data_IF_350237651087
#
_entry.id   IF_350237651087
#
_cell.length_a   1.000
_cell.length_b   1.000
_cell.length_c   1.000
_cell.angle_alpha   90.00
_cell.angle_beta   90.00
_cell.angle_gamma   90.00
#
_symmetry.space_group_name_H-M   'P 1'
#
loop_
_entity.id
_entity.type
_entity.pdbx_description
1 polymer ?
#
# COMPACT_ATOMS: atom_id res chain seq x y z
N UNK A 1 70.11 21.71 -16.86
CA UNK A 1 69.01 20.00 -15.86
C UNK A 1 67.96 20.35 -15.27
N UNK A 2 66.90 19.93 -15.90
CA UNK A 2 65.48 20.49 -15.36
C UNK A 2 65.42 19.52 -14.16
N UNK A 3 64.72 20.46 -12.61
CA UNK A 3 64.67 19.57 -11.39
C UNK A 3 63.20 19.01 -11.84
N UNK A 4 63.55 17.67 -11.82
CA UNK A 4 62.55 16.46 -11.57
C UNK A 4 62.25 16.86 -10.33
N UNK A 5 60.74 17.31 -9.73
CA UNK A 5 60.26 17.22 -8.54
C UNK A 5 59.58 15.69 -8.76
N UNK A 6 59.99 14.87 -8.08
CA UNK A 6 59.62 13.64 -7.79
C UNK A 6 58.52 13.72 -7.18
N UNK A 7 57.38 12.70 -7.86
CA UNK A 7 56.15 12.98 -6.79
C UNK A 7 56.11 12.20 -5.83
N UNK A 8 56.16 12.63 -4.88
CA UNK A 8 55.76 12.14 -3.43
C UNK A 8 55.12 10.59 -3.53
N UNK A 9 56.28 9.76 -3.61
CA UNK A 9 55.44 7.90 -3.42
C UNK A 9 54.84 8.38 -2.25
N UNK A 10 53.56 8.50 -1.58
CA UNK A 10 52.86 8.37 -0.49
C UNK A 10 53.11 7.54 -0.27
N UNK A 11 54.14 6.83 0.91
CA UNK A 11 53.81 5.68 1.80
C UNK A 11 52.39 5.70 2.43
N UNK A 12 51.87 4.46 2.26
CA UNK A 12 50.37 4.31 2.94
C UNK A 12 50.17 5.14 4.22
N UNK A 13 49.61 5.91 4.75
CA UNK A 13 49.35 6.52 5.39
C UNK A 13 48.71 5.61 6.47
N UNK A 14 48.74 5.78 7.89
CA UNK A 14 47.77 4.79 8.71
C UNK A 14 46.91 5.32 8.60
N UNK A 15 45.89 3.89 8.74
CA UNK A 15 44.06 4.25 8.62
C UNK A 15 43.90 5.55 9.70
N UNK A 16 42.85 6.20 9.33
CA UNK A 16 42.54 7.76 10.43
C UNK A 16 42.17 6.61 11.28
N UNK A 17 41.72 7.14 12.76
CA UNK A 17 41.63 6.70 14.33
C UNK A 17 40.09 7.34 14.22
N UNK A 18 39.04 6.68 14.65
CA UNK A 18 37.82 6.92 15.23
C UNK A 18 38.20 7.40 16.73
N UNK A 19 37.15 8.51 16.49
CA UNK A 19 37.03 9.66 17.76
C UNK A 19 36.18 9.02 18.66
N UNK A 20 36.80 9.04 20.01
CA UNK A 20 35.96 8.51 21.34
C UNK A 20 34.74 9.32 21.32
N UNK A 21 34.03 8.45 21.97
CA UNK A 21 32.49 8.60 22.38
C UNK A 21 31.61 8.92 23.94
N UNK A 22 30.70 9.58 23.98
CA UNK A 22 30.27 9.07 25.38
C UNK A 22 29.09 8.87 25.09
N UNK A 23 28.49 8.00 25.85
CA UNK A 23 26.97 7.57 25.53
C UNK A 23 25.91 8.78 26.78
N UNK A 24 24.79 9.13 26.67
CA UNK A 24 23.88 10.06 26.77
C UNK A 24 22.67 9.33 26.64
N UNK A 25 21.34 9.31 27.76
CA UNK A 25 20.12 9.10 27.33
C UNK A 25 19.68 10.52 26.11
N UNK A 26 19.24 10.12 25.10
CA UNK A 26 18.51 10.69 24.18
C UNK A 26 17.60 11.62 24.81
N UNK A 27 17.64 13.13 24.96
CA UNK A 27 16.61 13.95 25.46
C UNK A 27 15.27 13.58 24.64
N UNK A 28 14.16 14.69 25.36
CA UNK A 28 12.42 13.88 24.74
C UNK A 28 12.62 15.12 23.45
N UNK A 29 11.79 14.92 22.47
CA UNK A 29 11.48 15.58 21.61
C UNK A 29 11.10 16.86 22.45
N UNK A 30 9.61 16.79 23.11
CA UNK A 30 9.09 17.60 23.63
C UNK A 30 9.26 17.26 25.23
N UNK A 31 9.91 18.30 26.08
CA UNK A 31 10.43 18.29 27.40
C UNK A 31 8.93 17.57 28.03
N UNK A 32 9.80 16.95 29.02
CA UNK A 32 8.55 16.23 29.88
C UNK A 32 7.42 14.88 29.22
N UNK A 33 7.45 14.96 27.86
CA UNK A 33 7.11 13.49 27.18
C UNK A 33 8.20 12.32 26.52
N UNK A 34 8.22 11.50 27.29
CA UNK A 34 8.96 10.29 26.58
C UNK A 34 8.04 10.29 24.81
N UNK A 35 9.53 10.16 24.28
CA UNK A 35 9.09 9.58 22.58
C UNK A 35 8.41 8.55 22.11
N UNK A 36 8.14 7.66 23.07
CA UNK A 36 7.51 6.52 23.02
C UNK A 36 5.80 7.57 22.17
N UNK A 37 5.48 8.08 23.68
CA UNK A 37 3.97 8.35 23.71
C UNK A 37 3.63 9.49 22.03
N UNK A 38 5.33 10.13 21.93
CA UNK A 38 4.66 10.77 20.31
C UNK A 38 4.58 9.90 19.18
N UNK A 39 5.47 8.79 19.24
CA UNK A 39 5.25 7.64 17.98
C UNK A 39 4.34 6.82 18.24
N UNK A 40 2.83 6.68 19.33
CA UNK A 40 2.29 6.23 19.47
C UNK A 40 0.93 7.42 19.10
N UNK A 41 1.34 8.57 19.41
CA UNK A 41 0.23 9.71 19.31
C UNK A 41 -0.13 10.02 17.28
N UNK A 42 1.39 10.17 17.00
CA UNK A 42 1.58 10.50 15.87
C UNK A 42 0.58 10.39 14.56
N UNK A 43 0.64 8.67 14.53
CA UNK A 43 -0.37 8.13 13.29
C UNK A 43 -1.48 8.46 13.80
N UNK A 44 -1.89 8.32 14.75
CA UNK A 44 -3.31 8.74 15.25
C UNK A 44 -4.00 10.21 14.76
N UNK A 45 -3.14 11.14 15.24
CA UNK A 45 -3.42 12.67 14.12
C UNK A 45 -3.05 12.30 13.32
N UNK A 46 -2.55 11.85 12.70
CA UNK A 46 -2.40 11.85 11.25
C UNK A 46 -3.47 11.10 10.16
N UNK A 47 -3.74 10.19 10.58
CA UNK A 47 -4.90 9.67 10.43
C UNK A 47 -6.45 10.43 10.66
N UNK A 48 -6.49 11.04 12.13
CA UNK A 48 -7.53 11.89 11.45
C UNK A 48 -7.58 13.11 11.22
N UNK A 49 -6.37 13.72 10.60
CA UNK A 49 -5.98 14.78 10.29
C UNK A 49 -6.11 14.69 9.00
N UNK A 50 -5.70 13.43 8.02
CA UNK A 50 -5.83 13.63 6.48
C UNK A 50 -7.42 12.73 6.34
N UNK A 51 -7.91 12.08 7.01
CA UNK A 51 -8.74 11.61 6.95
C UNK A 51 -10.23 12.85 6.48
N UNK A 52 -9.97 13.74 7.75
CA UNK A 52 -10.71 14.92 7.93
C UNK A 52 -10.39 16.24 6.95
N UNK A 53 -9.43 15.96 6.08
CA UNK A 53 -8.95 16.61 5.39
C UNK A 53 -10.09 16.47 3.95
N UNK A 54 -9.62 15.04 3.53
CA UNK A 54 -10.33 14.71 2.49
C UNK A 54 -11.75 14.58 3.06
N UNK A 55 -12.19 14.48 4.02
CA UNK A 55 -13.94 14.84 4.10
C UNK A 55 -14.42 16.19 4.04
N UNK A 56 -13.82 16.78 4.62
CA UNK A 56 -14.19 18.46 4.26
C UNK A 56 -13.83 18.89 2.42
N UNK A 57 -12.95 17.60 1.72
CA UNK A 57 -13.38 17.75 -0.21
C UNK A 57 -14.39 17.49 -0.25
N UNK A 58 -14.91 16.57 0.73
CA UNK A 58 -16.20 15.34 0.15
C UNK A 58 -17.49 16.30 0.52
N UNK A 59 -17.65 16.61 1.35
CA UNK A 59 -18.52 17.39 1.96
C UNK A 59 -19.02 18.66 1.63
N UNK A 60 -17.45 19.39 1.06
CA UNK A 60 -17.99 21.09 0.07
C UNK A 60 -17.71 20.68 -1.09
N UNK A 61 -17.89 19.87 -1.62
CA UNK A 61 -17.82 19.08 -2.97
C UNK A 61 -16.78 19.94 -4.26
N UNK A 62 -15.23 19.88 -3.52
CA UNK A 62 -14.46 20.74 -3.87
C UNK A 62 -13.65 20.35 -4.89
N UNK A 63 -13.58 19.13 -4.86
CA UNK A 63 -12.81 18.65 -6.07
C UNK A 63 -13.42 17.61 -7.10
N UNK A 64 -15.17 17.16 -7.36
CA UNK A 64 -15.57 16.21 -8.04
C UNK A 64 -15.24 15.90 -9.38
N UNK A 65 -14.44 16.51 -9.81
CA UNK A 65 -13.90 15.95 -11.44
C UNK A 65 -12.85 14.63 -10.86
N UNK A 66 -12.08 14.91 -10.14
CA UNK A 66 -11.27 14.17 -9.45
C UNK A 66 -12.18 12.61 -8.58
N UNK A 67 -12.78 12.51 -8.28
CA UNK A 67 -13.87 11.95 -7.30
C UNK A 67 -14.03 10.83 -7.94
N UNK A 68 -13.60 9.10 -7.38
CA UNK A 68 -13.60 7.99 -8.21
C UNK A 68 -15.56 7.53 -8.19
N UNK A 69 -15.98 8.11 -6.91
CA UNK A 69 -17.34 7.52 -6.60
C UNK A 69 -18.44 9.04 -6.73
N UNK A 70 -19.64 8.47 -7.05
CA UNK A 70 -20.63 9.65 -6.94
C UNK A 70 -20.98 9.59 -5.17
N UNK A 71 -22.08 10.81 -4.22
CA UNK A 71 -22.36 10.56 -3.62
C UNK A 71 -23.66 9.85 -3.07
N UNK A 72 -23.84 9.32 -4.01
CA UNK A 72 -25.29 8.41 -4.41
C UNK A 72 -24.75 6.92 -3.93
N UNK A 73 -23.53 6.58 -4.56
CA UNK A 73 -22.81 5.04 -4.91
C UNK A 73 -22.59 5.20 -3.30
N UNK A 74 -22.04 6.26 -3.10
CA UNK A 74 -21.40 6.09 -1.05
C UNK A 74 -22.13 5.85 -0.56
N UNK A 75 -23.87 6.51 -0.51
CA UNK A 75 -25.04 6.46 0.48
C UNK A 75 -25.66 5.03 -0.12
N UNK A 76 -25.68 4.71 -1.02
CA UNK A 76 -26.24 3.05 -1.71
C UNK A 76 -25.09 1.90 -1.84
N UNK A 77 -24.50 2.18 -2.11
CA UNK A 77 -23.54 0.78 -2.01
C UNK A 77 -22.36 0.44 -1.06
N UNK A 78 -22.64 1.50 0.32
CA UNK A 78 -22.50 0.70 1.69
C UNK A 78 -22.90 0.34 2.05
N UNK A 79 -22.58 -0.70 3.19
CA UNK A 79 -23.73 -1.64 3.66
C UNK A 79 -23.47 -1.42 5.17
N UNK A 80 -22.66 -0.38 5.98
CA UNK A 80 -22.16 -0.16 7.33
C UNK A 80 -22.34 1.88 7.23
N UNK A 81 -22.71 2.43 8.25
CA UNK A 81 -22.94 3.69 8.17
C UNK A 81 -21.56 3.75 9.06
N UNK A 82 -21.73 5.38 8.68
CA UNK A 82 -20.00 6.34 9.16
C UNK A 82 -20.36 6.18 10.68
N UNK A 83 -20.91 6.24 11.63
CA UNK A 83 -20.84 5.89 13.07
C UNK A 83 -20.06 4.29 13.50
N UNK A 84 -20.71 3.31 12.59
CA UNK A 84 -19.80 1.99 13.02
C UNK A 84 -18.81 2.17 12.51
N UNK A 85 -18.69 2.46 11.46
CA UNK A 85 -17.08 3.13 10.99
C UNK A 85 -16.37 3.91 11.92
N UNK A 86 -16.14 4.69 12.07
CA UNK A 86 -16.04 6.05 13.48
C UNK A 86 -15.66 4.82 14.96
N UNK A 87 -16.90 3.69 15.05
CA UNK A 87 -16.24 3.53 16.97
C UNK A 87 -15.24 2.24 16.24
N UNK A 88 -15.20 1.56 15.58
CA UNK A 88 -14.51 0.81 14.96
C UNK A 88 -13.16 0.83 14.81
N UNK A 89 -12.77 2.02 14.05
CA UNK A 89 -11.65 2.86 14.19
C UNK A 89 -10.85 3.21 15.04
N UNK A 90 -11.88 3.93 16.29
CA UNK A 90 -11.34 3.77 17.68
C UNK A 90 -10.71 2.51 18.57
N UNK A 91 -11.70 1.45 18.36
CA UNK A 91 -11.18 0.20 19.32
C UNK A 91 -9.86 0.09 18.14
N UNK A 92 -9.49 -0.40 16.75
CA UNK A 92 -8.60 -0.69 16.09
C UNK A 92 -7.56 0.52 16.57
N UNK A 93 -7.41 2.04 16.81
CA UNK A 93 -6.22 2.64 17.20
C UNK A 93 -6.07 2.31 19.01
N UNK A 94 -7.20 2.07 19.78
CA UNK A 94 -6.98 1.53 21.34
C UNK A 94 -5.94 0.17 21.09
N UNK A 95 -6.78 -0.56 20.01
CA UNK A 95 -5.56 -1.71 20.20
C UNK A 95 -3.81 -1.52 19.65
N UNK A 96 -3.74 -1.29 18.62
CA UNK A 96 -2.82 -0.48 17.94
C UNK A 96 -1.78 0.29 19.29
N UNK A 97 -2.58 1.04 20.18
CA UNK A 97 -1.61 1.71 21.21
C UNK A 97 -1.22 0.89 22.14
N UNK A 98 -2.13 -0.18 22.43
CA UNK A 98 -1.87 -1.33 23.86
C UNK A 98 -0.51 -2.18 23.00
N UNK A 99 -0.95 -2.41 21.96
CA UNK A 99 -0.06 -3.27 20.91
C UNK A 99 1.42 -2.49 20.94
N UNK A 100 1.39 -0.88 20.74
CA UNK A 100 3.10 -0.16 20.48
C UNK A 100 3.48 0.22 21.66
N UNK A 101 2.71 -0.22 23.03
CA UNK A 101 3.04 0.05 24.44
C UNK A 101 3.62 -1.19 24.56
N UNK A 102 3.39 -2.62 24.23
CA UNK A 102 3.82 -3.80 24.25
C UNK A 102 5.36 -3.76 23.72
N UNK A 103 5.54 -3.55 22.33
CA UNK A 103 6.39 -3.30 21.77
C UNK A 103 7.55 -2.24 22.42
N UNK A 104 7.47 -0.72 22.83
CA UNK A 104 8.01 -0.24 23.24
C UNK A 104 9.13 -0.54 24.51
N UNK A 105 7.97 -1.35 25.63
CA UNK A 105 8.18 -1.94 26.56
C UNK A 105 9.86 -2.91 26.36
N UNK A 106 9.85 -3.31 25.33
CA UNK A 106 11.13 -3.98 24.77
C UNK A 106 12.16 -3.28 24.04
N UNK A 107 11.80 -1.88 24.15
CA UNK A 107 13.04 -0.92 23.61
C UNK A 107 13.76 -0.75 24.49
N UNK A 108 15.59 -0.45 24.19
CA UNK A 108 15.85 -0.75 25.10
C UNK A 108 16.30 1.18 25.25
N UNK A 109 16.44 1.67 26.50
CA UNK A 109 16.94 3.35 26.04
C UNK A 109 17.64 4.17 25.05
N UNK A 110 16.70 4.92 24.17
CA UNK A 110 17.54 5.44 23.40
C UNK A 110 18.83 6.17 23.87
N UNK A 111 19.94 6.10 23.47
CA UNK A 111 21.53 6.86 23.71
C UNK A 111 21.55 7.65 22.41
N UNK A 112 22.42 8.10 22.63
CA UNK A 112 23.03 9.99 22.09
C UNK A 112 24.44 9.79 22.33
N UNK A 113 25.47 10.75 21.23
CA UNK A 113 26.48 10.99 21.66
C UNK A 113 27.66 10.35 20.84
N UNK A 114 27.12 9.54 19.62
CA UNK A 114 28.19 8.23 18.96
C UNK A 114 28.15 8.83 17.59
N UNK A 115 26.91 9.91 17.15
CA UNK A 115 26.84 10.26 15.99
C UNK A 115 27.88 10.53 15.26
N UNK A 116 28.96 11.74 15.85
CA UNK A 116 30.73 11.40 15.26
C UNK A 116 31.22 10.53 14.86
N UNK A 117 31.40 9.19 15.60
CA UNK A 117 32.00 8.12 15.98
C UNK A 117 31.09 7.50 14.48
N UNK A 118 30.26 7.25 14.50
CA UNK A 118 29.14 6.82 13.11
C UNK A 118 29.73 7.10 11.85
N UNK A 119 29.46 8.35 11.68
CA UNK A 119 29.95 9.25 10.83
C UNK A 119 31.84 8.47 10.18
N UNK A 120 32.28 8.96 11.30
CA UNK A 120 34.25 8.13 11.42
C UNK A 120 33.89 6.88 10.96
N UNK A 121 32.76 6.19 11.52
CA UNK A 121 33.10 4.39 11.06
C UNK A 121 32.70 4.25 9.67
N UNK A 122 31.98 4.93 9.20
CA UNK A 122 31.05 5.00 7.65
C UNK A 122 32.40 5.85 6.57
N UNK A 123 33.32 6.69 7.34
CA UNK A 123 34.53 7.12 6.48
C UNK A 123 35.82 6.46 6.42
N UNK A 124 35.73 5.59 7.21
CA UNK A 124 36.76 4.55 7.44
C UNK A 124 36.40 3.56 6.32
N UNK A 125 35.28 2.73 6.29
CA UNK A 125 34.93 2.24 5.31
C UNK A 125 34.96 2.92 3.87
N UNK A 126 34.70 3.99 3.84
CA UNK A 126 35.11 4.87 2.57
C UNK A 126 36.43 4.62 1.97
N UNK A 127 37.69 4.89 3.27
CA UNK A 127 38.53 4.69 3.21
C UNK A 127 39.50 3.92 2.58
N UNK A 128 38.91 2.20 3.36
CA UNK A 128 39.15 0.81 3.05
C UNK A 128 38.62 0.74 1.74
N UNK A 129 37.73 1.26 1.16
CA UNK A 129 36.84 1.28 -0.23
C UNK A 129 38.06 1.51 -1.02
N UNK A 130 38.72 3.15 -0.55
CA UNK A 130 39.72 3.92 -1.78
C UNK A 130 40.68 2.60 -1.83
N UNK A 131 41.52 1.74 -0.86
CA UNK A 131 42.64 1.22 -1.13
C UNK A 131 42.35 0.33 -2.11
N UNK A 132 40.93 -0.08 -2.69
CA UNK A 132 41.39 -1.03 -3.67
C UNK A 132 41.57 -0.06 -5.11
N UNK A 133 41.47 1.31 -4.84
CA UNK A 133 41.27 0.93 -5.96
C UNK A 133 42.44 1.38 -7.14
N UNK A 134 43.50 1.64 -6.51
CA UNK A 134 45.17 1.09 -7.49
C UNK A 134 45.08 -0.26 -8.11
N UNK A 135 44.04 -1.45 -7.66
CA UNK A 135 44.30 -2.88 -7.95
C UNK A 135 43.00 -2.54 -8.80
N UNK A 136 42.20 -1.80 -8.52
CA UNK A 136 40.96 -2.03 -10.31
C UNK A 136 41.63 -1.08 -11.12
N UNK A 137 42.84 -0.18 -11.17
CA UNK A 137 43.03 0.62 -12.41
C UNK A 137 44.23 -0.42 -13.11
N UNK A 138 44.72 -1.03 -12.02
CA UNK A 138 45.88 -2.06 -12.54
C UNK A 138 44.93 -2.98 -13.52
N UNK A 139 43.54 -4.00 -13.14
CA UNK A 139 43.28 -4.34 -13.44
C UNK A 139 42.64 -4.04 -14.79
N UNK A 140 42.28 -2.94 -15.49
CA UNK A 140 42.03 -2.31 -16.49
C UNK A 140 43.47 -1.96 -16.92
N UNK A 141 44.16 -2.03 -16.73
CA UNK A 141 45.61 -1.80 -17.85
C UNK A 141 46.32 -0.44 -17.31
N UNK A 142 45.52 0.78 -16.31
CA UNK A 142 46.33 2.12 -16.17
C UNK A 142 46.92 1.38 -14.32
N UNK A 143 48.34 2.00 -14.46
CA UNK A 143 49.29 2.42 -13.44
C UNK A 143 48.97 3.47 -12.51
N UNK A 144 48.74 3.09 -11.44
CA UNK A 144 47.69 4.33 -10.15
C UNK A 144 48.95 5.13 -10.04
N UNK A 145 50.18 4.62 -10.14
CA UNK A 145 50.94 6.03 -9.82
C UNK A 145 51.70 7.06 -10.45
N UNK A 146 51.92 7.10 -12.02
CA UNK A 146 52.00 7.81 -12.94
C UNK A 146 50.71 8.95 -12.93
N UNK A 147 49.72 8.05 -12.61
CA UNK A 147 48.26 8.88 -13.12
C UNK A 147 47.86 9.86 -11.64
N UNK A 148 48.44 9.13 -10.63
CA UNK A 148 48.26 9.98 -9.30
C UNK A 148 49.04 11.27 -9.78
N UNK A 149 50.36 10.99 -9.73
CA UNK A 149 51.11 12.07 -10.04
C UNK A 149 50.62 13.33 -11.04
N UNK A 150 50.18 12.84 -12.18
CA UNK A 150 49.92 14.09 -13.02
C UNK A 150 48.50 14.44 -12.94
N UNK A 151 47.72 13.65 -12.05
CA UNK A 151 46.30 14.52 -10.99
C UNK A 151 46.76 15.07 -10.10
N UNK A 152 48.01 15.09 -9.38
CA UNK A 152 48.06 15.70 -8.21
C UNK A 152 47.89 17.48 -8.09
N UNK A 153 48.65 18.15 -9.17
CA UNK A 153 48.30 19.56 -9.03
C UNK A 153 47.41 20.35 -9.14
N UNK A 154 46.64 19.68 -10.16
CA UNK A 154 44.79 19.99 -10.52
C UNK A 154 44.20 19.27 -9.88
N UNK A 155 43.90 18.13 -9.52
CA UNK A 155 43.09 17.77 -8.77
C UNK A 155 43.53 16.79 -7.29
N UNK A 156 44.48 17.08 -6.43
CA UNK A 156 45.08 16.46 -5.35
C UNK A 156 43.99 15.74 -4.89
N UNK A 157 42.62 15.61 -4.61
CA UNK A 157 41.89 14.81 -4.25
C UNK A 157 41.83 13.66 -5.09
N UNK A 158 41.36 13.97 -6.38
CA UNK A 158 41.47 12.60 -7.03
C UNK A 158 42.41 11.97 -7.17
N UNK A 159 43.47 12.76 -7.36
CA UNK A 159 45.04 12.00 -7.12
C UNK A 159 45.39 11.08 -5.79
N UNK A 160 44.73 11.51 -4.70
CA UNK A 160 44.63 10.85 -3.31
C UNK A 160 43.75 9.58 -3.62
N UNK A 161 42.75 9.56 -4.30
CA UNK A 161 42.25 8.37 -4.14
C UNK A 161 42.21 7.60 -5.56
N UNK A 162 42.90 7.45 -6.21
CA UNK A 162 43.95 6.83 -7.22
C UNK A 162 44.72 6.38 -6.51
N UNK A 163 45.25 7.16 -5.44
CA UNK A 163 46.70 6.31 -4.87
C UNK A 163 46.22 5.63 -3.76
N UNK A 164 44.96 5.33 -3.65
CA UNK A 164 44.10 4.39 -2.34
C UNK A 164 43.88 5.08 -1.43
N UNK A 165 43.34 6.24 -1.58
CA UNK A 165 43.36 7.16 -0.41
C UNK A 165 44.82 7.28 0.47
N UNK A 166 46.01 7.87 -0.06
CA UNK A 166 46.69 7.90 0.30
C UNK A 166 47.10 9.79 0.43
N UNK A 167 46.64 10.24 1.45
CA UNK A 167 46.42 12.33 1.90
C UNK A 167 47.66 12.54 2.47
N UNK A 168 47.66 13.59 2.40
CA UNK A 168 49.06 14.49 2.40
C UNK A 168 48.51 14.50 4.51
N UNK A 169 47.83 14.38 4.92
CA UNK A 169 47.44 14.71 6.11
C UNK A 169 46.63 13.51 6.63
N UNK A 170 47.14 13.45 8.33
CA UNK A 170 46.37 12.26 8.73
C UNK A 170 45.25 12.82 8.96
N UNK A 171 44.13 11.61 9.38
CA UNK A 171 42.53 11.99 9.27
C UNK A 171 42.07 11.46 8.37
N UNK A 172 41.00 11.94 8.20
CA UNK A 172 39.69 11.88 7.35
C UNK A 172 39.99 13.38 6.74
N UNK A 173 39.64 12.77 5.04
CA UNK A 173 39.72 14.07 4.23
C UNK A 173 38.29 14.36 4.50
N UNK A 174 37.90 16.07 4.17
CA UNK A 174 37.01 16.60 4.37
C UNK A 174 35.58 16.28 3.73
N UNK A 175 35.83 15.42 2.25
CA UNK A 175 34.60 14.85 1.63
C UNK A 175 34.16 13.91 1.64
N UNK A 176 35.50 12.75 2.85
CA UNK A 176 35.11 10.97 3.01
C UNK A 176 34.14 11.46 4.21
N UNK A 177 34.12 12.43 5.13
CA UNK A 177 33.00 13.09 6.15
C UNK A 177 31.83 13.67 5.85
N UNK A 178 32.12 14.55 4.57
CA UNK A 178 30.86 14.54 4.24
C UNK A 178 30.03 13.35 3.57
N UNK A 179 30.56 12.44 2.66
CA UNK A 179 29.91 11.20 2.28
C UNK A 179 29.46 10.30 2.90
N UNK A 180 30.08 10.29 4.46
CA UNK A 180 29.92 9.41 5.32
C UNK A 180 28.71 10.20 6.48
N UNK A 181 28.71 11.54 5.99
CA UNK A 181 27.56 11.68 7.02
C UNK A 181 26.44 11.60 6.00
N UNK A 182 26.52 12.02 4.99
CA UNK A 182 25.13 11.65 3.93
C UNK A 182 24.72 10.57 4.53
N UNK A 183 25.80 9.10 4.19
CA UNK A 183 25.36 7.39 4.03
C UNK A 183 24.55 7.59 5.65
N UNK A 184 24.94 7.91 6.51
CA UNK A 184 24.90 8.09 7.93
C UNK A 184 23.60 8.75 7.96
N UNK A 185 23.26 9.97 7.50
CA UNK A 185 22.29 11.00 7.97
C UNK A 185 21.00 10.73 6.77
N UNK A 186 20.93 9.92 6.03
CA UNK A 186 20.02 10.14 4.77
C UNK A 186 19.99 8.55 4.20
N UNK A 187 21.40 7.98 3.98
CA UNK A 187 21.32 6.57 3.34
C UNK A 187 21.06 5.66 3.79
N UNK A 188 21.27 5.49 5.35
CA UNK A 188 20.58 4.45 5.66
C UNK A 188 19.11 4.62 6.72
N UNK A 189 18.92 5.45 7.38
CA UNK A 189 17.42 5.30 7.24
C UNK A 189 16.52 5.02 6.35
N UNK A 190 16.84 6.36 4.65
CA UNK A 190 16.40 5.86 3.83
C UNK A 190 16.05 4.09 3.20
N UNK A 191 17.45 3.29 3.47
CA UNK A 191 17.44 2.15 3.32
C UNK A 191 16.76 1.17 4.34
N UNK A 192 16.76 1.87 5.53
CA UNK A 192 15.91 0.90 6.58
C UNK A 192 14.14 1.15 6.20
N UNK A 193 13.38 2.91 5.67
CA UNK A 193 12.39 2.77 5.92
C UNK A 193 12.28 2.28 4.05
N UNK A 194 13.07 2.25 2.99
CA UNK A 194 12.64 1.25 1.89
C UNK A 194 12.70 -0.31 2.42
N UNK A 195 13.51 -0.77 2.94
CA UNK A 195 13.16 -2.28 3.72
C UNK A 195 11.69 -2.80 4.16
N UNK A 196 11.46 -1.40 5.40
CA UNK A 196 10.46 -2.01 5.93
C UNK A 196 9.34 -1.77 5.49
N UNK A 197 9.07 -0.51 4.45
CA UNK A 197 8.11 -0.84 3.49
C UNK A 197 7.59 -1.75 2.80
N UNK A 198 8.64 -2.39 2.50
CA UNK A 198 8.55 -3.92 1.79
C UNK A 198 8.26 -5.31 1.81
N UNK A 199 9.03 -4.99 3.66
CA UNK A 199 8.56 -5.79 4.51
C UNK A 199 7.24 -5.85 4.57
N UNK A 200 6.42 -4.53 4.90
CA UNK A 200 5.04 -4.53 5.31
C UNK A 200 4.34 -5.11 3.91
N UNK A 201 4.70 -4.22 3.04
CA UNK A 201 3.81 -4.79 1.70
C UNK A 201 3.78 -6.20 1.20
N UNK A 202 4.98 -6.94 1.80
CA UNK A 202 4.98 -8.51 1.49
C UNK A 202 3.81 -9.58 2.57
N UNK A 203 4.61 -8.64 3.86
CA UNK A 203 3.30 -9.27 4.73
C UNK A 203 1.61 -9.15 5.06
N UNK A 204 1.41 -7.81 4.50
CA UNK A 204 0.20 -7.57 4.21
C UNK A 204 -0.81 -8.10 2.80
N UNK A 205 0.42 -8.38 1.62
CA UNK A 205 0.08 -8.61 0.23
C UNK A 205 -0.24 -10.40 0.88
N UNK A 206 0.23 -10.78 1.09
CA UNK A 206 0.14 -12.50 1.53
C UNK A 206 -0.77 -12.55 2.46
N UNK A 207 -1.09 -12.07 3.42
CA UNK A 207 -2.33 -12.28 4.72
C UNK A 207 -3.57 -11.67 3.81
N UNK A 208 -3.75 -10.55 3.13
CA UNK A 208 -4.91 -10.01 2.12
C UNK A 208 -5.73 -10.76 1.75
N UNK A 209 -4.48 -11.26 0.39
CA UNK A 209 -4.39 -12.30 -0.73
C UNK A 209 -5.16 -13.60 -0.11
N UNK A 210 -4.39 -13.80 1.61
CA UNK A 210 -5.09 -15.09 1.83
C UNK A 210 -5.91 -14.83 2.67
N UNK A 211 -6.64 -14.27 2.74
CA UNK A 211 -8.13 -13.50 3.42
C UNK A 211 -9.46 -13.59 2.69
N UNK A 212 -8.72 -13.45 0.71
CA UNK A 212 -9.48 -13.50 -0.02
C UNK A 212 -10.17 -14.67 -0.57
N UNK A 213 -8.41 -15.83 -0.95
CA UNK A 213 -8.94 -16.94 -1.47
C UNK A 213 -9.50 -18.11 -0.39
N UNK A 214 -9.24 -17.38 1.26
CA UNK A 214 -9.66 -18.72 1.70
C UNK A 214 -11.27 -18.45 2.52
N UNK A 215 -12.25 -18.87 2.46
CA UNK A 215 -13.37 -18.86 2.43
C UNK A 215 -14.34 -18.52 3.58
N UNK A 216 -13.41 -19.43 4.87
CA UNK A 216 -13.45 -19.01 6.35
C UNK A 216 -12.71 -17.49 6.22
N UNK A 217 -11.66 -17.05 6.11
CA UNK A 217 -10.92 -15.75 6.91
C UNK A 217 -11.59 -14.80 6.00
N UNK A 218 -12.17 -15.11 4.47
CA UNK A 218 -12.81 -14.07 4.02
C UNK A 218 -14.35 -13.49 5.25
N UNK A 219 -14.99 -14.71 5.15
CA UNK A 219 -16.51 -14.40 5.81
C UNK A 219 -15.97 -13.79 7.23
N UNK A 220 -15.16 -14.55 7.85
CA UNK A 220 -14.94 -13.88 9.22
C UNK A 220 -14.54 -12.48 9.37
N UNK A 221 -13.19 -12.43 9.00
CA UNK A 221 -12.02 -10.92 8.71
C UNK A 221 -12.93 -10.20 8.02
N UNK A 222 -11.89 -10.61 6.61
CA UNK A 222 -12.12 -9.20 5.86
C UNK A 222 -13.65 -8.69 5.15
N UNK A 223 -14.65 -9.68 5.34
CA UNK A 223 -15.95 -9.31 4.55
C UNK A 223 -16.43 -7.91 5.17
N UNK A 224 -16.03 -7.98 6.30
CA UNK A 224 -16.26 -6.76 7.11
C UNK A 224 -15.83 -5.32 6.57
N UNK A 225 -14.72 -5.33 5.84
CA UNK A 225 -13.42 -4.28 5.59
C UNK A 225 -14.79 -3.95 4.17
N UNK A 226 -15.14 -4.79 3.35
CA UNK A 226 -15.50 -4.90 2.14
C UNK A 226 -16.92 -4.93 2.89
N UNK A 227 -17.24 -4.54 3.31
CA UNK A 227 -18.98 -3.85 3.55
C UNK A 227 -19.11 -2.30 3.72
N UNK A 228 -17.57 -1.63 3.47
CA UNK A 228 -17.46 -0.31 2.75
C UNK A 228 -16.95 -0.66 1.16
N UNK A 229 -17.93 -1.23 -0.18
CA UNK A 229 -17.86 -1.17 -1.07
C UNK A 229 -17.19 0.51 -2.27
N UNK A 230 -17.83 1.52 -1.39
CA UNK A 230 -17.22 2.82 -1.69
C UNK A 230 -16.40 3.31 -1.05
N UNK A 231 -15.07 3.02 -0.76
CA UNK A 231 -13.82 3.55 0.10
C UNK A 231 -13.68 5.16 0.15
N UNK A 232 -13.83 5.35 1.46
CA UNK A 232 -13.30 6.99 1.86
C UNK A 232 -12.28 7.15 2.86
N UNK A 233 -11.59 8.24 2.82
CA UNK A 233 -10.81 8.51 4.26
C UNK A 233 -10.69 7.78 5.27
N UNK A 234 -11.40 8.04 5.98
CA UNK A 234 -11.73 7.72 7.72
C UNK A 234 -12.01 6.30 7.47
N UNK A 235 -12.64 5.66 6.34
CA UNK A 235 -12.89 4.05 6.47
C UNK A 235 -11.55 3.35 6.39
N UNK A 236 -10.19 3.92 6.22
CA UNK A 236 -9.13 2.92 5.81
C UNK A 236 -9.08 2.28 6.50
N UNK A 237 -8.99 2.26 8.19
CA UNK A 237 -9.04 1.35 9.29
C UNK A 237 -10.38 0.60 9.79
N UNK A 238 -11.74 0.37 8.90
CA UNK A 238 -12.63 -0.27 9.10
C UNK A 238 -12.40 -1.57 8.72
N UNK A 239 -11.49 -2.64 9.56
CA UNK A 239 -11.12 -3.89 9.63
C UNK A 239 -12.10 -4.67 10.84
N UNK A 240 -11.91 -5.84 10.82
CA UNK A 240 -11.99 -6.77 12.03
C UNK A 240 -11.07 -6.39 13.07
N UNK A 241 -11.28 -6.42 14.34
CA UNK A 241 -10.24 -5.81 15.12
C UNK A 241 -9.29 -6.90 14.93
N UNK A 242 -9.08 -8.13 15.56
CA UNK A 242 -8.25 -9.19 14.41
C UNK A 242 -7.12 -9.26 13.21
N UNK A 243 -8.13 -8.62 12.61
CA UNK A 243 -7.67 -8.41 10.98
C UNK A 243 -6.60 -7.14 11.11
N UNK A 244 -7.31 -5.95 11.50
CA UNK A 244 -5.85 -4.55 11.38
C UNK A 244 -5.14 -4.67 12.66
N UNK A 245 -5.16 -5.55 13.54
CA UNK A 245 -3.94 -6.43 14.68
C UNK A 245 -2.71 -6.82 13.52
N UNK A 246 -3.46 -7.77 12.48
CA UNK A 246 -2.70 -8.57 12.29
C UNK A 246 -1.82 -7.83 11.03
N UNK A 247 -2.80 -7.14 9.70
CA UNK A 247 -2.16 -6.41 8.96
C UNK A 247 -1.40 -5.01 9.56
N UNK A 248 -2.10 -4.21 9.90
CA UNK A 248 -1.51 -2.71 10.38
C UNK A 248 -0.34 -2.85 11.46
N UNK A 249 -1.11 -3.58 12.90
CA UNK A 249 0.05 -3.72 13.51
C UNK A 249 1.51 -4.21 13.94
N UNK A 250 0.74 -5.89 13.78
CA UNK A 250 2.01 -6.61 13.24
C UNK A 250 2.90 -6.18 12.07
N UNK A 251 2.07 -6.48 11.00
CA UNK A 251 3.07 -5.91 9.69
C UNK A 251 3.93 -4.95 10.11
N UNK A 252 3.55 -3.88 10.34
CA UNK A 252 3.84 -2.84 10.97
C UNK A 252 5.33 -2.51 11.75
N UNK A 253 4.71 -3.41 13.07
CA UNK A 253 5.86 -3.77 13.69
C UNK A 253 7.22 -4.68 13.25
N UNK A 254 6.57 -5.84 12.71
CA UNK A 254 7.92 -6.72 12.10
C UNK A 254 8.56 -5.72 10.90
N UNK A 255 8.31 -4.55 10.48
CA UNK A 255 9.26 -3.86 9.55
C UNK A 255 10.19 -2.73 10.58
N UNK A 256 9.23 -2.67 11.28
CA UNK A 256 10.51 -1.49 12.52
C UNK A 256 11.36 -2.40 12.88
N UNK A 257 11.36 -3.28 13.74
CA UNK A 257 11.69 -4.51 14.39
C UNK A 257 12.83 -4.75 13.78
N UNK A 258 12.59 -5.41 12.37
CA UNK A 258 13.79 -5.84 11.58
C UNK A 258 14.53 -4.63 10.54
N UNK A 259 14.19 -4.12 10.43
CA UNK A 259 15.18 -2.58 10.08
C UNK A 259 15.88 -1.97 11.38
N UNK A 260 15.87 -2.10 12.15
CA UNK A 260 16.31 -1.90 13.68
C UNK A 260 16.31 -0.11 13.48
N UNK A 261 15.05 0.44 13.29
CA UNK A 261 14.63 1.90 13.41
C UNK A 261 14.78 2.53 15.08
N UNK A 262 14.45 3.09 15.12
CA UNK A 262 14.59 4.30 16.43
C UNK A 262 13.68 4.30 16.24
N UNK A 263 12.85 4.72 17.72
CA UNK A 263 11.84 5.51 18.13
C UNK A 263 11.17 6.62 17.58
N UNK A 264 11.76 7.53 17.11
CA UNK A 264 11.76 8.26 16.22
C UNK A 264 11.67 8.59 14.72
N UNK A 265 12.54 7.13 13.77
CA UNK A 265 12.26 6.44 12.87
C UNK A 265 11.18 5.68 12.82
N UNK A 266 10.73 5.25 13.69
CA UNK A 266 9.42 4.70 13.63
C UNK A 266 7.89 5.35 13.55
N UNK A 267 8.62 6.25 14.94
CA UNK A 267 7.61 7.68 14.21
C UNK A 267 7.38 8.37 12.86
N UNK A 268 8.40 8.65 12.32
CA UNK A 268 8.07 9.11 11.25
C UNK A 268 7.12 7.90 10.23
N UNK A 269 8.03 6.65 10.52
CA UNK A 269 7.56 5.83 9.66
C UNK A 269 5.91 5.17 9.99
N UNK A 270 5.87 5.18 10.65
CA UNK A 270 4.23 4.87 10.85
C UNK A 270 3.12 5.80 10.65
N UNK A 271 3.64 6.63 11.50
CA UNK A 271 3.12 7.97 10.67
C UNK A 271 2.65 8.01 8.71
N UNK A 272 4.02 7.92 8.30
CA UNK A 272 3.52 8.10 6.44
C UNK A 272 3.06 6.95 6.13
N UNK A 273 2.93 5.60 7.07
CA UNK A 273 2.34 4.41 6.54
C UNK A 273 0.56 4.72 6.63
N UNK A 274 0.24 5.37 7.92
CA UNK A 274 -0.82 5.45 8.05
C UNK A 274 -1.47 6.56 7.22
N UNK A 275 -0.72 7.28 6.78
CA UNK A 275 -1.17 9.12 5.85
C UNK A 275 -1.47 7.83 4.39
N UNK A 276 -0.60 7.07 4.05
CA UNK A 276 -0.43 5.98 3.05
C UNK A 276 -2.11 4.76 2.98
N UNK A 277 -1.80 4.78 3.98
CA UNK A 277 -3.67 3.94 3.86
C UNK A 277 -4.67 4.55 4.06
N UNK A 278 -4.73 5.91 4.56
CA UNK A 278 -5.97 7.06 4.13
C UNK A 278 -5.66 7.52 3.21
N UNK A 279 -4.86 7.48 2.48
CA UNK A 279 -4.80 8.04 1.01
C UNK A 279 -5.14 6.36 0.02
N UNK A 280 -4.62 5.64 0.14
CA UNK A 280 -5.51 4.69 -0.76
C UNK A 280 -6.88 4.60 -0.32
N UNK A 281 -7.71 5.04 0.10
CA UNK A 281 -8.86 4.77 1.11
C UNK A 281 -9.50 6.56 0.21
N UNK A 282 -8.91 7.39 0.30
CA UNK A 282 -9.67 8.81 0.02
C UNK A 282 -11.01 8.99 -0.93
N UNK A 283 -11.14 8.50 -1.98
CA UNK A 283 -11.87 8.02 -2.65
C UNK A 283 -12.14 8.78 -4.05
N UNK A 284 -10.56 9.71 -4.11
CA UNK A 284 -9.79 10.65 -5.17
C UNK A 284 -8.81 10.14 -5.63
N UNK A 285 -8.68 10.61 -7.03
CA UNK A 285 -7.57 10.38 -7.67
C UNK A 285 -6.98 11.91 -7.92
N UNK A 286 -6.40 12.80 -7.64
CA UNK A 286 -6.34 13.65 -7.52
C UNK A 286 -4.51 13.87 -8.27
N UNK A 287 -4.61 15.43 -9.15
CA UNK A 287 -3.50 14.93 -9.96
C UNK A 287 -2.11 15.38 -9.33
N UNK A 288 -2.11 16.27 -8.19
CA UNK A 288 -1.25 16.57 -7.17
C UNK A 288 -0.67 15.55 -5.94
N UNK A 289 -1.19 14.67 -5.76
CA UNK A 289 -1.56 13.67 -4.42
C UNK A 289 -0.22 13.24 -4.70
N UNK A 290 1.52 13.61 -3.90
CA UNK A 290 2.15 13.06 -4.22
C UNK A 290 2.66 11.42 -3.31
N UNK A 291 1.81 11.03 -2.95
CA UNK A 291 1.59 9.76 -2.59
C UNK A 291 1.49 8.61 -3.90
N UNK A 292 -0.10 8.94 -4.36
CA UNK A 292 0.12 8.37 -5.45
C UNK A 292 0.96 8.17 -6.54
N UNK A 293 1.75 8.90 -7.02
CA UNK A 293 2.89 9.09 -7.88
C UNK A 293 4.16 8.62 -7.51
N UNK A 294 4.74 8.64 -5.85
CA UNK A 294 5.37 8.30 -5.66
C UNK A 294 5.65 6.54 -5.37
N UNK A 295 4.55 5.66 -4.88
CA UNK A 295 4.01 4.47 -5.39
C UNK A 295 3.27 4.34 -5.89
N UNK A 296 3.24 2.39 -6.19
CA UNK A 296 2.37 2.05 -7.67
C UNK A 296 1.38 1.78 -6.91
N UNK A 297 0.84 1.40 -5.78
CA UNK A 297 -0.83 1.34 -5.48
C UNK A 297 -1.05 3.38 -5.15
N UNK A 298 -2.19 2.67 -5.15
CA UNK A 298 -3.16 4.19 -5.07
C UNK A 298 -4.68 3.93 -4.88
N UNK A 299 -4.96 4.90 -4.59
CA UNK A 299 -7.01 5.04 -4.64
C UNK A 299 -7.45 4.55 -5.57
N UNK A 300 -6.85 4.68 -7.14
CA UNK A 300 -8.11 4.16 -8.03
C UNK A 300 -7.64 2.63 -7.46
N UNK A 301 -6.53 2.07 -8.01
CA UNK A 301 -6.07 0.35 -8.07
C UNK A 301 -6.87 -0.52 -6.52
N UNK A 302 -6.63 0.63 -5.50
CA UNK A 302 -6.98 -0.21 -4.68
C UNK A 302 -8.74 -0.01 -4.76
N UNK A 303 -9.64 1.04 -5.13
CA UNK A 303 -10.65 1.19 -5.19
C UNK A 303 -11.39 -0.11 -6.36
N UNK A 304 -10.43 -0.44 -7.39
CA UNK A 304 -10.94 -2.00 -7.94
C UNK A 304 -10.91 -3.09 -7.24
N UNK A 305 -9.96 -3.22 -5.92
CA UNK A 305 -10.22 -4.45 -5.42
C UNK A 305 -11.67 -4.34 -4.76
N UNK A 306 -12.15 -3.39 -4.16
CA UNK A 306 -13.40 -3.06 -3.10
C UNK A 306 -14.64 -3.23 -4.19
N UNK A 307 -14.21 -3.16 -5.73
CA UNK A 307 -15.38 -3.62 -6.34
C UNK A 307 -15.97 -5.01 -6.24
N UNK A 308 -17.16 -5.39 -6.54
CA UNK A 308 -17.56 -7.13 -6.59
C UNK A 308 -16.89 -7.66 -7.75
N UNK A 309 -16.27 -6.69 -8.58
CA UNK A 309 -15.50 -7.58 -10.12
C UNK A 309 -14.21 -7.41 -9.83
N UNK A 310 -14.02 -6.84 -9.01
CA UNK A 310 -12.19 -6.73 -8.74
C UNK A 310 -11.64 -7.67 -7.47
N UNK A 311 -12.94 -7.54 -6.78
CA UNK A 311 -12.18 -8.38 -5.16
C UNK A 311 -11.41 -9.70 -5.30
N UNK A 312 -10.77 -10.31 -6.27
CA UNK A 312 -9.95 -11.30 -6.23
C UNK A 312 -8.76 -10.79 -6.93
N UNK A 313 -8.66 -9.35 -6.92
CA UNK A 313 -7.33 -8.64 -7.91
C UNK A 313 -6.79 -7.63 -6.96
N UNK A 314 -5.61 -7.16 -7.78
CA UNK A 314 -5.10 -5.83 -6.27
C UNK A 314 -4.84 -6.44 -5.09
N UNK A 315 -3.99 -7.33 -4.79
CA UNK A 315 -4.01 -7.24 -2.96
C UNK A 315 -2.77 -6.63 -2.29
N UNK A 316 -2.14 -6.32 -3.34
CA UNK A 316 -1.22 -4.90 -2.61
C UNK A 316 -1.55 -3.91 -2.32
N UNK A 317 -0.94 -3.70 -1.04
CA UNK A 317 -1.22 -2.77 -0.38
C UNK A 317 0.20 -2.80 1.03
N UNK A 318 0.51 -1.42 1.44
CA UNK A 318 -0.12 -0.05 0.95
C UNK A 318 0.82 0.85 0.31
N UNK A 319 1.62 0.05 -0.12
CA UNK A 319 3.06 1.07 -0.78
C UNK A 319 3.30 0.54 -2.13
N UNK A 320 3.54 -0.28 -2.80
CA UNK A 320 3.74 -1.18 -3.94
C UNK A 320 2.76 -2.35 -4.89
N UNK A 321 2.79 -2.48 -6.03
CA UNK A 321 2.48 -3.44 -6.56
C UNK A 321 2.75 -4.76 -7.04
N UNK A 322 3.94 -4.72 -6.73
CA UNK A 322 5.13 -5.66 -7.53
C UNK A 322 4.43 -7.01 -7.54
N UNK A 323 4.40 -7.31 -5.92
CA UNK A 323 3.41 -8.60 -5.36
C UNK A 323 2.63 -9.17 -6.68
N UNK A 324 1.38 -8.07 -6.35
CA UNK A 324 0.36 -8.26 -7.74
C UNK A 324 0.80 -8.74 -9.40
N UNK A 325 2.12 -8.03 -9.92
CA UNK A 325 2.91 -8.65 -10.97
C UNK A 325 3.07 -9.38 -11.23
N UNK A 326 3.98 -10.14 -9.70
CA UNK A 326 4.96 -10.81 -9.70
C UNK A 326 3.95 -12.25 -9.77
N UNK A 327 2.83 -12.12 -9.15
CA UNK A 327 1.56 -13.37 -8.85
C UNK A 327 0.69 -13.56 -10.13
N UNK A 328 0.79 -12.39 -10.74
CA UNK A 328 -0.59 -12.37 -11.66
C UNK A 328 -1.87 -11.98 -11.06
N UNK A 329 -1.57 -10.91 -10.20
CA UNK A 329 -3.28 -10.88 -9.33
C UNK A 329 -3.70 -9.53 -9.85
N UNK A 330 -2.88 -8.66 -10.50
CA UNK A 330 -3.23 -7.57 -10.94
C UNK A 330 -4.58 -7.55 -11.97
N UNK A 331 -5.59 -6.55 -11.58
CA UNK A 331 -6.96 -6.15 -12.43
C UNK A 331 -6.42 -6.66 -14.37
N UNK A 332 -7.43 -7.48 -14.72
CA UNK A 332 -7.00 -7.48 -16.44
C UNK A 332 -8.53 -7.19 -16.79
N UNK A 333 -9.65 -6.64 -16.43
CA UNK A 333 -11.09 -6.84 -16.94
C UNK A 333 -10.78 -5.80 -17.73
N UNK A 334 -10.00 -4.98 -18.82
CA UNK A 334 -10.00 -3.70 -19.92
C UNK A 334 -10.59 -2.66 -18.94
N UNK A 335 -11.26 -1.58 -19.76
CA UNK A 335 -11.66 -0.07 -19.26
C UNK A 335 -12.91 -0.43 -18.39
N UNK A 336 -12.39 -0.08 -16.86
CA UNK A 336 -13.48 0.07 -16.10
C UNK A 336 -14.60 1.90 -15.92
N UNK A 337 -14.26 2.43 -17.17
CA UNK A 337 -15.15 3.93 -17.19
C UNK A 337 -16.67 3.42 -17.29
N UNK A 338 -17.58 2.38 -18.24
CA UNK A 338 -18.63 1.57 -18.33
C UNK A 338 -18.95 1.21 -17.27
N UNK A 339 -18.31 0.29 -16.06
CA UNK A 339 -18.82 0.11 -15.06
C UNK A 339 -18.64 0.82 -14.21
N UNK A 340 -17.85 1.54 -14.04
CA UNK A 340 -18.23 2.78 -13.05
C UNK A 340 -19.43 3.71 -13.19
N UNK A 341 -19.67 3.72 -14.74
CA UNK A 341 -20.72 4.73 -15.29
C UNK A 341 -21.95 3.74 -14.82
N UNK A 342 -22.46 2.42 -15.52
CA UNK A 342 -23.60 2.12 -15.10
C UNK A 342 -23.81 2.18 -13.34
N UNK A 343 -22.57 2.00 -12.71
CA UNK A 343 -22.94 1.75 -10.70
C UNK A 343 -23.36 3.00 -10.83
N UNK A 344 -22.92 3.99 -11.15
CA UNK A 344 -23.59 5.41 -10.81
C UNK A 344 -24.89 5.78 -11.07
N UNK A 345 -25.40 5.58 -12.37
CA UNK A 345 -26.41 5.49 -12.89
C UNK A 345 -27.59 4.38 -12.18
N UNK A 346 -27.25 3.31 -11.79
CA UNK A 346 -28.27 2.17 -10.81
C UNK A 346 -28.19 3.31 -9.39
N UNK A 347 -27.07 3.45 -9.16
CA UNK A 347 -27.03 4.69 -7.52
C UNK A 347 -28.07 5.60 -7.52
N UNK A 348 -27.81 5.86 -8.58
CA UNK A 348 -28.85 7.30 -8.46
C UNK A 348 -30.18 7.39 -8.86
N UNK A 349 -30.26 6.27 -9.68
CA UNK A 349 -32.14 5.68 -10.10
C UNK A 349 -32.39 4.99 -8.26
N UNK A 350 -31.88 4.93 -7.58
CA UNK A 350 -32.02 4.00 -6.16
C UNK A 350 -32.16 5.68 -4.99
N UNK A 351 -31.50 6.69 -5.14
CA UNK A 351 -31.74 7.97 -4.65
C UNK A 351 -33.15 8.56 -5.44
N UNK A 352 -33.10 8.37 -6.76
CA UNK A 352 -34.55 9.29 -6.73
C UNK A 352 -35.99 8.16 -6.77
N UNK A 353 -35.78 6.91 -6.58
CA UNK A 353 -36.78 6.32 -6.62
C UNK A 353 -36.73 6.17 -4.78
N UNK A 354 -36.24 6.44 -3.71
CA UNK A 354 -36.41 6.80 -2.67
C UNK A 354 -37.10 8.09 -1.89
N UNK A 355 -36.47 9.73 -2.78
CA UNK A 355 -37.02 10.45 -2.94
C UNK A 355 -37.99 10.52 -3.34
N UNK A 356 -38.78 10.19 -4.50
CA UNK A 356 -39.99 9.38 -4.63
C UNK A 356 -41.37 9.06 -4.09
N UNK A 357 -40.79 8.37 -3.38
CA UNK A 357 -41.15 7.46 -2.47
C UNK A 357 -41.69 8.03 -0.72
N UNK A 358 -40.59 8.92 -0.67
CA UNK A 358 -40.57 9.88 0.51
C UNK A 358 -41.83 11.04 -0.02
N UNK A 359 -41.79 11.87 -1.05
CA UNK A 359 -42.31 12.50 -1.57
C UNK A 359 -44.02 12.17 -2.31
N UNK A 360 -43.87 10.46 -2.09
CA UNK A 360 -45.67 9.96 -2.31
C UNK A 360 -46.03 10.25 -0.84
N UNK A 361 -45.21 9.91 0.40
CA UNK A 361 -45.79 9.50 1.65
C UNK A 361 -45.85 11.01 2.09
N UNK A 362 -45.26 11.72 2.20
CA UNK A 362 -45.61 13.54 2.66
C UNK A 362 -46.92 13.59 1.77
N UNK A 363 -47.29 13.50 0.81
CA UNK A 363 -48.38 13.66 -0.08
C UNK A 363 -49.55 13.07 0.41
N UNK A 364 -49.24 12.10 0.45
CA UNK A 364 -50.18 11.06 1.32
C UNK A 364 -50.50 11.63 2.58
N UNK A 365 -49.95 12.31 3.55
CA UNK A 365 -50.00 13.12 5.10
C UNK A 365 -50.41 14.31 4.94
N UNK A 366 -50.68 14.97 3.83
CA UNK A 366 -51.24 16.24 3.76
C UNK A 366 -53.06 16.15 3.33
N UNK A 367 -53.15 15.13 3.20
CA UNK A 367 -54.83 15.14 2.86
C UNK A 367 -55.64 14.77 3.64
N UNK A 368 -56.35 15.69 4.40
CA UNK A 368 -57.51 15.53 5.11
C UNK A 368 -58.22 14.17 5.15
N UNK A 369 -58.15 13.76 6.28
CA UNK A 369 -59.79 12.46 6.42
C UNK A 369 -60.92 13.24 4.95
N UNK A 370 -60.92 12.00 4.48
CA UNK A 370 -62.01 11.96 3.98
C UNK A 370 -63.25 11.48 5.06
N UNK A 371 -64.12 12.73 5.08
CA UNK A 371 -65.33 11.95 6.07
C UNK A 371 -65.62 10.82 5.37
N UNK A 372 -66.24 9.79 6.35
CA UNK A 372 -66.48 8.26 6.26
C UNK A 372 -67.43 8.10 5.25
N UNK A 373 -67.04 7.76 4.05
CA UNK A 373 -68.27 7.18 2.72
C UNK A 373 -67.95 5.37 3.34
N UNK A 374 -68.81 5.11 3.78
CA UNK A 374 -68.64 3.20 3.38
C UNK A 374 -68.83 3.03 2.37
N UNK A 375 -67.44 2.97 1.53
CA UNK A 375 -66.90 1.37 0.63
C UNK A 375 -67.85 0.53 0.11
N UNK A 376 -68.49 0.17 -0.90
CA UNK A 376 -69.60 -0.92 -0.88
C UNK A 376 -68.72 -1.91 -0.64
N UNK A 377 -68.91 -3.82 -0.48
CA UNK A 377 -67.95 -4.59 -0.49
C UNK A 377 -67.36 -4.81 -2.04
N UNK A 378 -67.85 -4.31 -2.17
CA UNK A 378 -67.34 -4.77 -4.19
C UNK A 378 -65.99 -3.80 -4.52
N UNK A 379 -66.02 -2.57 -3.40
CA UNK A 379 -64.58 -2.24 -3.82
C UNK A 379 -63.38 -2.65 -3.13
N UNK A 380 -63.31 -2.71 -2.28
CA UNK A 380 -62.74 -3.38 -0.59
C UNK A 380 -61.87 -4.87 -1.63
N UNK A 381 -62.99 -5.72 -2.19
CA UNK A 381 -62.51 -7.01 -2.79
C UNK A 381 -61.50 -6.93 -3.85
N UNK A 382 -62.24 -5.70 -4.32
CA UNK A 382 -61.53 -5.09 -6.12
C UNK A 382 -59.63 -4.86 -5.93
N UNK A 383 -59.78 -4.06 -4.86
CA UNK A 383 -58.94 -3.68 -4.39
C UNK A 383 -57.72 -4.14 -3.57
N UNK A 384 -58.33 -5.61 -2.85
CA UNK A 384 -57.64 -6.75 -2.56
C UNK A 384 -56.96 -7.72 -3.47
N UNK A 385 -57.60 -7.96 -4.59
CA UNK A 385 -57.24 -8.59 -5.46
C UNK A 385 -56.65 -7.61 -6.54
N UNK A 386 -55.91 -6.87 -6.66
CA UNK A 386 -55.03 -5.72 -7.35
C UNK A 386 -53.61 -5.77 -6.82
N UNK A 387 -54.00 -5.71 -5.21
CA UNK A 387 -52.67 -5.65 -4.43
C UNK A 387 -51.87 -7.21 -4.51
N UNK A 388 -52.47 -8.35 -4.37
CA UNK A 388 -52.13 -9.43 -4.54
C UNK A 388 -51.74 -9.61 -5.78
N UNK A 389 -52.52 -9.58 -6.99
CA UNK A 389 -51.73 -9.59 -8.59
C UNK A 389 -50.33 -8.25 -8.53
N UNK A 390 -50.08 -7.14 -7.91
CA UNK A 390 -48.82 -6.52 -7.77
C UNK A 390 -47.79 -7.66 -6.87
N UNK A 391 -48.47 -8.08 -5.71
CA UNK A 391 -47.40 -8.88 -5.04
C UNK A 391 -46.97 -10.13 -5.64
N UNK A 392 -48.15 -10.41 -6.41
CA UNK A 392 -47.33 -11.68 -7.22
C UNK A 392 -46.46 -11.08 -8.59
N UNK A 393 -46.44 -10.34 -9.27
CA UNK A 393 -45.85 -10.09 -10.04
C UNK A 393 -44.40 -9.29 -9.70
N UNK A 394 -44.28 -8.80 -8.47
CA UNK A 394 -42.81 -8.09 -7.81
C UNK A 394 -41.99 -9.55 -7.29
N UNK A 395 -42.66 -10.35 -6.91
CA UNK A 395 -42.49 -11.75 -6.55
C UNK A 395 -41.92 -12.40 -7.90
N UNK A 396 -42.45 -12.29 -8.79
CA UNK A 396 -42.17 -12.80 -9.64
C UNK A 396 -41.05 -11.79 -10.53
N UNK A 397 -40.86 -11.22 -11.18
CA UNK A 397 -39.94 -9.94 -11.25
C UNK A 397 -38.47 -10.09 -10.16
N UNK A 398 -38.24 -10.46 -9.02
CA UNK A 398 -37.79 -10.90 -8.14
C UNK A 398 -36.53 -12.28 -8.30
N UNK A 399 -37.80 -13.25 -8.71
CA UNK A 399 -37.44 -14.55 -8.89
C UNK A 399 -36.68 -14.52 -10.55
N UNK A 400 -37.29 -13.68 -11.68
CA UNK A 400 -36.25 -13.58 -13.10
C UNK A 400 -35.50 -12.87 -12.54
N UNK A 401 -35.33 -11.42 -11.82
CA UNK A 401 -33.86 -11.17 -11.91
C UNK A 401 -32.77 -11.99 -11.02
N UNK A 402 -33.35 -12.91 -10.19
CA UNK A 402 -32.31 -13.61 -9.51
C UNK A 402 -31.68 -15.10 -10.24
N UNK A 403 -32.74 -15.71 -11.75
CA UNK A 403 -31.98 -16.29 -12.27
C UNK A 403 -31.54 -15.74 -13.69
N UNK A 404 -31.65 -14.31 -13.73
CA UNK A 404 -30.77 -13.78 -14.61
C UNK A 404 -29.24 -13.59 -14.46
N UNK A 405 -29.39 -13.08 -12.86
CA UNK A 405 -27.71 -13.37 -12.39
C UNK A 405 -27.52 -14.61 -12.02
N UNK A 406 -28.11 -16.01 -12.10
CA UNK A 406 -27.33 -16.77 -11.88
C UNK A 406 -26.92 -17.34 -13.96
N UNK A 407 -28.06 -17.25 -14.58
CA UNK A 407 -27.52 -17.59 -15.92
C UNK A 407 -26.72 -16.51 -16.53
N UNK A 408 -26.10 -15.20 -16.08
CA UNK A 408 -24.89 -14.13 -16.49
C UNK A 408 -23.69 -14.84 -15.91
N UNK A 409 -23.86 -15.97 -15.08
CA UNK A 409 -22.73 -16.31 -14.55
C UNK A 409 -22.23 -17.78 -15.12
N UNK A 410 -22.88 -18.45 -16.04
CA UNK A 410 -22.77 -19.58 -17.25
C UNK A 410 -22.55 -19.28 -18.58
N UNK A 411 -21.37 -18.65 -18.45
CA UNK A 411 -21.17 -18.02 -19.85
C UNK A 411 -19.96 -19.43 -19.89
N UNK A 412 -20.29 -20.63 -21.04
CA UNK A 412 -19.41 -21.90 -21.21
C UNK A 412 -17.89 -21.81 -21.29
N UNK A 413 -16.59 -21.99 -20.43
CA UNK A 413 -15.57 -22.19 -20.63
C UNK A 413 -15.69 -23.73 -20.68
N UNK A 414 -15.27 -23.73 -22.33
CA UNK A 414 -16.05 -25.66 -22.50
C UNK A 414 -14.48 -26.25 -21.92
N UNK A 415 -14.14 -27.02 -21.13
CA UNK A 415 -13.11 -28.05 -20.56
C UNK A 415 -13.95 -28.81 -20.90
N UNK A 416 -14.14 -30.18 -21.38
CA UNK A 416 -14.43 -31.77 -21.35
C UNK A 416 -13.62 -32.27 -21.64
N UNK A 417 -13.15 -32.50 -20.49
CA UNK A 417 -12.16 -33.87 -19.69
C UNK A 417 -12.11 -35.30 -20.40
N UNK A 418 -13.71 -35.42 -21.00
CA UNK A 418 -14.27 -36.69 -21.08
C UNK A 418 -13.64 -36.94 -23.37
N UNK A 419 -13.61 -35.85 -23.64
CA UNK A 419 -13.28 -35.75 -25.35
C UNK A 419 -11.67 -36.04 -25.46
N UNK A 420 -10.83 -36.15 -24.29
CA UNK A 420 -9.37 -36.40 -24.24
C UNK A 420 -9.31 -37.73 -24.18
N UNK A 421 -9.98 -38.52 -23.37
CA UNK A 421 -9.47 -40.21 -22.80
C UNK A 421 -10.26 -41.25 -24.75
N UNK A 422 -11.14 -40.21 -25.21
CA UNK A 422 -11.65 -41.05 -25.98
C UNK A 422 -10.93 -40.82 -27.59
N UNK A 423 -9.60 -39.93 -27.66
CA UNK A 423 -8.99 -39.82 -28.58
C UNK A 423 -7.56 -40.61 -28.81
N UNK A 424 -7.36 -40.93 -27.16
CA UNK A 424 -6.29 -41.72 -26.93
C UNK A 424 -6.28 -43.52 -27.35
N UNK A 425 -7.14 -43.63 -27.06
CA UNK A 425 -8.00 -45.27 -27.04
C UNK A 425 -8.08 -45.34 -28.45
N UNK A 426 -8.27 -44.14 -29.25
CA UNK A 426 -8.68 -44.60 -30.94
C UNK A 426 -7.79 -44.82 -32.08
N UNK A 427 -6.76 -44.52 -31.69
CA UNK A 427 -5.30 -44.61 -32.43
C UNK A 427 -4.37 -46.01 -32.91
N UNK A 428 -4.60 -46.91 -31.88
CA UNK A 428 -3.54 -48.00 -31.60
C UNK A 428 -4.05 -49.49 -32.54
N UNK A 429 -5.43 -48.77 -33.21
CA UNK A 429 -5.81 -50.46 -34.46
C UNK A 429 -6.05 -50.13 -35.50
N UNK A 430 -5.21 -49.99 -36.33
CA UNK A 430 -5.51 -50.09 -37.62
C UNK A 430 -4.17 -49.76 -39.12
N UNK A 431 -4.04 -50.79 -39.61
CA UNK A 431 -2.87 -51.09 -40.66
C UNK A 431 -1.43 -51.15 -40.70
N UNK A 432 -1.25 -52.01 -40.86
CA UNK A 432 0.76 -52.56 -41.19
C UNK A 432 0.51 -52.14 -42.89
N UNK A 433 1.58 -51.97 -43.04
CA UNK A 433 1.93 -52.56 -44.70
C UNK A 433 2.76 -51.94 -45.57
N UNK A 434 4.30 -51.74 -45.91
CA UNK A 434 4.89 -51.63 -47.25
C UNK A 434 5.26 -50.50 -47.72
N UNK A 435 6.31 -50.53 -47.41
CA UNK A 435 6.99 -50.24 -48.47
C UNK A 435 9.03 -49.75 -47.95
N UNK A 436 9.63 -50.80 -49.28
CA UNK A 436 10.94 -50.61 -48.85
C UNK A 436 12.06 -49.59 -49.77
N UNK A 437 12.99 -49.32 -49.38
CA UNK A 437 14.27 -49.58 -50.03
C UNK A 437 15.11 -48.28 -49.81
N UNK A 438 16.10 -48.50 -48.98
CA UNK A 438 17.83 -48.16 -49.85
C UNK A 438 18.75 -46.77 -50.11
N UNK A 439 19.30 -46.65 -49.47
CA UNK A 439 20.82 -46.31 -50.12
C UNK A 439 20.95 -44.75 -50.32
N UNK A 440 21.40 -43.49 -49.60
CA UNK A 440 23.08 -43.93 -49.64
C UNK A 440 23.51 -42.61 -48.74
#
# INVERSE_FOLDING_TARGET
>A
MANSTSAPLFAASPLPELPSYTLSLLPPLIAGIPDVWLQLAAPIVAYWTVSLFFHIIDELDLCPQYRLHTPAEIAKRNRVTRWEVFRDVILQQIIQTIAGLAVAAFDPPEMTGKEQYEVAAWALALRKAQAWAPLLLRLCGLDPAPLSARLWKSYPTLAAVVAGGAYPRPGFAPWELQVAGFVYWVGVPLIQFTAASIIIDTWEYFLHRAMHLNKFLYNWLHSRHHRLYVPYAFGALYNHPLEGFLLDTVGGGIGYLLTGMTVRQGMLFFTLSTIKTVDDHCGYALPWDPLQHLTSNNAAYHDIHHQSWGIKTNFSQPFFTFWDHLLGTVWKGGDVRLRYERDRAAAQRKVDADKAAQQALLARSDVPLPGQQESTPQQQQKESDRQAVAAVDEERDDRDLKQAAFRGTRRKSGFDAKALTDRVAGSLHSRSSAILRAEH
#
